data_IF_273273287024
#
_entry.id   IF_273273287024
#
_cell.length_a   1.000
_cell.length_b   1.000
_cell.length_c   1.000
_cell.angle_alpha   90.00
_cell.angle_beta   90.00
_cell.angle_gamma   90.00
#
_symmetry.space_group_name_H-M   'P 1'
#
loop_
_entity.id
_entity.type
_entity.pdbx_description
1 polymer ?
#
# COMPACT_ATOMS: atom_id res chain seq x y z
N UNK A 1 -5.28 -30.72 24.87
CA UNK A 1 -5.21 -29.83 25.04
C UNK A 1 -4.22 -29.39 24.09
N UNK A 2 -3.91 -29.05 22.80
CA UNK A 2 -2.79 -28.08 22.50
C UNK A 2 -2.82 -27.06 23.04
N UNK A 3 -1.74 -26.70 23.67
CA UNK A 3 -1.93 -25.36 23.75
C UNK A 3 -1.14 -24.45 23.01
N UNK A 4 -1.96 -23.82 22.65
CA UNK A 4 -1.71 -22.71 21.00
C UNK A 4 -0.83 -21.58 21.77
N UNK A 5 0.61 -22.19 21.62
CA UNK A 5 1.88 -20.81 22.05
C UNK A 5 1.50 -20.01 20.87
N UNK A 6 1.19 -18.48 20.80
CA UNK A 6 1.40 -17.49 20.22
C UNK A 6 2.98 -17.87 19.49
N UNK A 7 3.17 -17.11 18.13
CA UNK A 7 4.38 -16.85 17.56
C UNK A 7 4.64 -15.53 18.31
N UNK A 8 6.00 -16.17 18.97
CA UNK A 8 6.76 -14.67 19.38
C UNK A 8 7.71 -14.01 18.17
N UNK A 9 6.84 -12.60 18.15
CA UNK A 9 7.61 -11.96 16.83
C UNK A 9 8.72 -11.61 16.76
N UNK A 10 9.61 -11.13 18.38
CA UNK A 10 11.18 -11.05 18.00
C UNK A 10 12.09 -11.93 17.60
N UNK A 11 11.59 -13.34 18.38
CA UNK A 11 12.55 -14.55 18.09
C UNK A 11 11.69 -15.09 16.92
N UNK A 12 10.87 -14.79 16.09
CA UNK A 12 11.03 -14.89 14.81
C UNK A 12 11.75 -14.54 13.67
N UNK A 13 11.66 -13.12 14.31
CA UNK A 13 12.58 -12.11 13.30
C UNK A 13 13.78 -11.94 13.42
N UNK A 14 13.96 -12.51 14.64
CA UNK A 14 16.16 -12.70 14.80
C UNK A 14 15.73 -14.25 14.17
N UNK A 15 15.25 -15.34 14.35
CA UNK A 15 15.27 -16.49 13.39
C UNK A 15 15.09 -16.45 12.03
N UNK A 16 14.48 -15.63 11.40
CA UNK A 16 14.46 -15.19 10.09
C UNK A 16 15.17 -14.78 9.17
N UNK A 17 16.42 -14.00 9.92
CA UNK A 17 17.54 -13.50 9.49
C UNK A 17 18.97 -14.59 9.91
N UNK A 18 18.79 -15.36 10.78
CA UNK A 18 19.85 -16.55 10.54
C UNK A 18 19.61 -17.81 9.99
N UNK A 19 18.04 -18.14 10.12
CA UNK A 19 17.77 -19.50 9.32
C UNK A 19 16.21 -19.34 9.55
N UNK A 20 16.02 -18.79 8.22
CA UNK A 20 14.50 -18.61 7.49
C UNK A 20 14.15 -19.95 6.99
N UNK A 21 14.49 -21.23 7.17
CA UNK A 21 14.14 -22.39 6.90
C UNK A 21 13.32 -22.73 8.13
N UNK A 22 14.11 -22.86 9.45
CA UNK A 22 13.62 -22.89 10.58
C UNK A 22 12.56 -22.25 10.81
N UNK A 23 12.67 -20.87 10.66
CA UNK A 23 11.01 -19.60 10.70
C UNK A 23 10.46 -20.48 9.82
N UNK A 24 10.34 -20.95 8.66
CA UNK A 24 9.56 -21.40 7.78
C UNK A 24 8.66 -22.61 8.56
N UNK A 25 9.51 -23.38 8.99
CA UNK A 25 9.09 -24.39 9.43
C UNK A 25 8.22 -24.16 10.94
N UNK A 26 8.97 -23.24 11.49
CA UNK A 26 8.02 -23.06 13.01
C UNK A 26 6.84 -22.15 12.57
N UNK A 27 6.91 -21.39 11.49
CA UNK A 27 5.28 -20.74 11.51
C UNK A 27 4.03 -21.80 10.21
N UNK A 28 4.69 -22.35 9.63
CA UNK A 28 4.05 -23.66 9.22
C UNK A 28 3.26 -24.98 10.00
N UNK A 29 4.30 -25.16 10.97
CA UNK A 29 3.47 -25.79 11.89
C UNK A 29 2.45 -25.28 13.01
N UNK A 30 2.87 -23.83 13.39
CA UNK A 30 1.54 -22.95 13.62
C UNK A 30 0.33 -22.59 12.97
N UNK A 31 0.67 -22.01 11.42
CA UNK A 31 -0.60 -22.43 11.22
C UNK A 31 -1.09 -23.69 10.83
N UNK A 32 -1.00 -24.98 10.42
CA UNK A 32 -1.31 -25.94 10.72
C UNK A 32 -2.29 -25.80 12.10
N UNK A 33 -1.77 -25.84 13.17
CA UNK A 33 -2.12 -25.41 14.39
C UNK A 33 -3.83 -24.75 14.30
N UNK A 34 -4.09 -24.23 13.51
CA UNK A 34 -4.74 -23.28 13.05
C UNK A 34 -4.97 -21.50 13.60
N UNK A 35 -3.35 -21.28 14.30
CA UNK A 35 -3.02 -19.49 14.75
C UNK A 35 -3.28 -18.87 12.87
N UNK A 36 -4.02 -18.02 13.38
CA UNK A 36 -5.06 -17.07 12.11
C UNK A 36 -3.55 -16.18 11.84
N UNK A 37 -3.16 -15.35 12.51
CA UNK A 37 -1.75 -15.08 11.86
C UNK A 37 -0.28 -15.22 11.76
N UNK A 38 -0.37 -16.72 11.94
CA UNK A 38 0.77 -17.43 10.91
C UNK A 38 0.12 -18.38 9.84
N UNK A 39 -1.17 -17.89 9.81
CA UNK A 39 -1.67 -18.63 8.31
C UNK A 39 -1.31 -17.14 7.41
N UNK A 40 -2.07 -16.35 8.03
CA UNK A 40 -1.01 -15.24 7.36
C UNK A 40 -0.08 -14.85 6.60
N UNK A 41 1.04 -15.11 7.52
CA UNK A 41 2.55 -15.02 7.31
C UNK A 41 3.11 -15.93 6.53
N UNK A 42 2.52 -17.29 6.75
CA UNK A 42 2.83 -18.28 5.42
C UNK A 42 2.68 -18.14 3.95
N UNK A 43 1.77 -17.59 4.29
CA UNK A 43 1.04 -16.66 2.97
C UNK A 43 2.09 -16.26 2.60
N UNK A 44 2.07 -15.09 2.83
CA UNK A 44 3.89 -14.02 2.45
C UNK A 44 4.92 -14.75 2.81
N UNK A 45 5.08 -15.67 3.23
CA UNK A 45 6.51 -16.12 2.76
C UNK A 45 6.48 -17.21 2.58
N UNK A 46 5.48 -17.49 1.38
CA UNK A 46 5.50 -18.49 0.01
C UNK A 46 5.28 -17.51 -1.08
N UNK A 47 4.54 -16.67 -0.63
CA UNK A 47 4.63 -15.21 -2.38
C UNK A 47 6.60 -14.63 -2.27
N UNK A 48 7.20 -14.74 -1.18
CA UNK A 48 8.05 -14.36 -0.96
C UNK A 48 9.10 -15.06 -1.26
N UNK A 49 8.92 -16.23 -1.32
CA UNK A 49 10.12 -17.16 -1.12
C UNK A 49 11.26 -17.30 0.14
N UNK A 50 10.39 -17.12 1.24
CA UNK A 50 11.30 -16.88 2.67
C UNK A 50 11.28 -17.64 3.08
N UNK A 51 12.13 -18.48 3.27
CA UNK A 51 12.76 -20.11 3.87
C UNK A 51 12.11 -20.75 2.87
N UNK A 52 11.49 -20.72 2.07
CA UNK A 52 10.97 -21.78 0.97
C UNK A 52 11.18 -21.10 -0.53
N UNK A 53 10.64 -22.43 -1.22
CA UNK A 53 10.82 -21.71 -2.75
C UNK A 53 9.51 -20.99 -2.66
N UNK A 54 9.48 -20.05 -3.99
CA UNK A 54 8.32 -18.90 -4.04
C UNK A 54 7.29 -19.96 -4.58
N UNK A 55 6.27 -19.63 -4.15
CA UNK A 55 4.94 -20.52 -4.45
C UNK A 55 3.40 -19.89 -4.38
N UNK A 56 2.95 -18.96 -5.31
CA UNK A 56 1.75 -18.35 -5.57
C UNK A 56 0.57 -19.50 -4.96
N UNK A 57 0.49 -20.55 -5.71
CA UNK A 57 -0.48 -20.86 -5.63
C UNK A 57 -0.67 -21.69 -3.79
N UNK A 58 0.85 -21.80 -3.26
CA UNK A 58 0.77 -22.25 -1.87
C UNK A 58 0.16 -20.42 -0.93
N UNK A 59 0.77 -19.92 -1.40
CA UNK A 59 0.03 -18.58 -0.67
C UNK A 59 -1.15 -18.15 -1.15
N UNK A 60 -1.91 -18.14 -2.26
CA UNK A 60 -3.14 -18.07 -2.58
C UNK A 60 -4.33 -19.28 -1.54
N UNK A 61 -3.99 -20.08 -1.27
CA UNK A 61 -4.48 -21.13 -0.48
C UNK A 61 -4.46 -20.75 1.35
N UNK A 62 -3.28 -20.23 1.50
CA UNK A 62 -2.82 -19.97 2.99
C UNK A 62 -3.59 -18.52 3.08
N UNK A 63 -4.03 -17.27 2.04
CA UNK A 63 -4.74 -16.14 2.50
C UNK A 63 -6.50 -16.43 2.54
N UNK A 64 -6.60 -17.72 1.49
CA UNK A 64 -7.93 -18.12 1.50
C UNK A 64 -8.45 -18.80 2.59
N UNK A 65 -7.02 -19.81 3.39
CA UNK A 65 -7.61 -20.27 5.01
C UNK A 65 -7.72 -19.27 5.57
N UNK A 66 -6.31 -18.15 5.76
CA UNK A 66 -6.60 -16.83 6.54
C UNK A 66 -7.91 -16.05 6.95
N UNK A 67 -8.09 -15.77 5.52
CA UNK A 67 -9.96 -14.67 5.44
C UNK A 67 -10.37 -15.57 5.95
N UNK A 68 -11.05 -17.12 5.19
CA UNK A 68 -12.23 -17.71 5.76
C UNK A 68 -11.83 -17.56 7.66
N UNK A 69 -10.93 -17.41 8.56
CA UNK A 69 -10.16 -17.58 9.54
C UNK A 69 -10.71 -15.56 10.14
N UNK A 70 -11.33 -14.79 9.08
CA UNK A 70 -11.63 -14.17 9.73
C UNK A 70 -10.40 -12.98 9.95
N UNK A 71 -9.46 -13.03 9.65
CA UNK A 71 -7.70 -12.22 9.21
C UNK A 71 -8.30 -11.30 8.01
N UNK A 72 -8.95 -10.12 8.58
CA UNK A 72 -8.94 -8.57 7.02
C UNK A 72 -7.28 -8.72 6.31
N UNK A 73 -6.67 -8.79 6.77
CA UNK A 73 -5.27 -8.45 5.81
C UNK A 73 -5.35 -9.60 4.81
N UNK A 74 -5.89 -11.19 5.21
CA UNK A 74 -5.85 -11.98 4.37
C UNK A 74 -6.78 -11.54 3.00
N UNK A 75 -7.88 -11.16 4.17
CA UNK A 75 -9.12 -11.32 3.06
C UNK A 75 -8.42 -9.88 1.73
N UNK A 76 -7.81 -8.84 2.01
CA UNK A 76 -7.05 -7.77 1.22
C UNK A 76 -6.16 -8.61 -0.10
N UNK A 77 -5.19 -9.31 0.48
CA UNK A 77 -4.49 -9.92 0.07
C UNK A 77 -5.01 -11.19 -0.80
N UNK A 78 -5.86 -11.88 -0.62
CA UNK A 78 -6.37 -12.75 -1.44
C UNK A 78 -7.46 -11.78 -2.35
N UNK A 79 -8.14 -10.81 -1.92
CA UNK A 79 -8.66 -9.73 -3.44
C UNK A 79 -7.56 -9.64 -4.28
N UNK A 80 -5.92 -9.25 -3.67
CA UNK A 80 -5.28 -8.72 -4.47
C UNK A 80 -4.41 -9.94 -5.71
N UNK A 81 -4.05 -11.20 -4.77
CA UNK A 81 -3.93 -12.20 -5.72
C UNK A 81 -5.67 -12.38 -6.69
N UNK A 82 -6.14 -12.60 -6.60
CA UNK A 82 -7.72 -12.47 -7.78
C UNK A 82 -7.51 -10.93 -8.73
N UNK A 83 -6.96 -9.97 -8.29
CA UNK A 83 -6.83 -9.02 -9.38
C UNK A 83 -5.88 -9.17 -9.93
N UNK A 84 -4.75 -9.27 -9.61
CA UNK A 84 -3.32 -9.49 -10.35
C UNK A 84 -2.90 -11.17 -10.77
N UNK A 85 -3.97 -12.00 -10.43
CA UNK A 85 -3.54 -13.19 -11.35
C UNK A 85 -2.33 -14.06 -10.03
N UNK A 86 -2.36 -13.13 -9.04
CA UNK A 86 -1.51 -14.73 -8.03
C UNK A 86 -1.93 -16.17 -7.94
N UNK A 87 -0.88 -17.17 -7.98
CA UNK A 87 -1.29 -18.28 -8.05
C UNK A 87 -2.84 -18.73 -8.89
N UNK A 88 -3.14 -17.62 -9.41
CA UNK A 88 -4.68 -17.89 -9.91
C UNK A 88 -4.74 -17.12 -11.65
N UNK A 89 -5.86 -17.50 -11.88
CA UNK A 89 -6.57 -16.49 -13.56
C UNK A 89 -6.62 -14.99 -13.03
N UNK A 90 -6.33 -14.41 -13.20
CA UNK A 90 -6.99 -12.54 -12.74
C UNK A 90 -8.52 -12.69 -13.10
N UNK A 91 -9.27 -12.06 -11.86
CA UNK A 91 -10.78 -12.11 -11.74
C UNK A 91 -10.91 -10.63 -10.59
N UNK A 92 -10.67 -9.48 -11.46
CA UNK A 92 -11.06 -8.96 -10.57
C UNK A 92 -12.72 -8.55 -9.76
N UNK A 93 -13.40 -9.06 -10.44
CA UNK A 93 -15.14 -9.80 -9.48
C UNK A 93 -15.10 -9.95 -8.38
N UNK A 94 -14.10 -11.59 -8.38
CA UNK A 94 -13.61 -11.88 -7.16
C UNK A 94 -13.19 -11.08 -5.90
N UNK A 95 -12.14 -10.38 -6.77
CA UNK A 95 -11.09 -9.35 -5.71
C UNK A 95 -12.26 -8.17 -5.31
N UNK A 96 -13.12 -8.12 -5.97
CA UNK A 96 -14.26 -6.56 -5.46
C UNK A 96 -14.55 -7.58 -4.21
N UNK A 97 -15.47 -8.49 -4.63
CA UNK A 97 -16.09 -9.18 -3.33
C UNK A 97 -15.05 -9.47 -1.99
N UNK A 98 -13.39 -9.72 -1.78
CA UNK A 98 -12.41 -10.32 -1.18
C UNK A 98 -12.44 -8.77 -0.63
N UNK A 99 -12.18 -7.37 -1.22
CA UNK A 99 -12.12 -6.31 -0.88
C UNK A 99 -12.95 -5.12 0.29
N UNK A 100 -13.94 -5.85 -0.16
CA UNK A 100 -15.65 -5.34 0.20
C UNK A 100 -15.72 -6.06 1.64
N UNK A 101 -15.52 -7.62 1.65
CA UNK A 101 -15.37 -8.04 3.46
C UNK A 101 -14.15 -7.74 3.88
N UNK A 102 -12.73 -7.18 3.49
CA UNK A 102 -12.09 -6.74 3.81
C UNK A 102 -12.01 -5.19 4.42
N UNK A 103 -12.97 -4.42 3.53
CA UNK A 103 -13.40 -2.98 4.07
C UNK A 103 -14.49 -3.09 5.24
N UNK A 104 -15.26 -3.96 4.86
CA UNK A 104 -16.40 -4.17 5.77
C UNK A 104 -15.54 -4.50 7.50
N UNK A 105 -14.45 -4.87 7.55
CA UNK A 105 -13.93 -4.69 9.04
C UNK A 105 -13.34 -3.41 9.25
N UNK A 106 -13.63 -2.44 8.60
CA UNK A 106 -12.75 -1.44 8.70
C UNK A 106 -11.27 -1.38 8.30
N UNK A 107 -10.59 -2.42 7.87
CA UNK A 107 -9.28 -2.66 7.17
C UNK A 107 -8.96 -1.40 6.17
N UNK A 108 -8.09 -0.09 6.21
CA UNK A 108 -7.60 0.93 5.47
C UNK A 108 -7.37 0.74 4.38
N UNK A 109 -6.38 -0.64 4.29
CA UNK A 109 -6.07 -1.30 2.51
C UNK A 109 -7.35 -1.82 1.97
N UNK A 110 -8.43 -1.99 2.42
CA UNK A 110 -9.54 -3.22 1.95
C UNK A 110 -10.14 -2.13 1.15
N UNK A 111 -10.74 -0.83 2.03
CA UNK A 111 -11.46 0.60 1.76
C UNK A 111 -11.10 0.84 -0.02
N UNK A 112 -9.81 1.51 0.62
CA UNK A 112 -8.53 2.19 -0.62
C UNK A 112 -8.80 0.79 -1.99
N UNK A 113 -8.42 -0.18 -1.85
CA UNK A 113 -8.51 -1.52 -3.05
C UNK A 113 -9.61 -1.96 -3.95
N UNK A 114 -10.95 -1.45 -3.02
CA UNK A 114 -11.97 -1.73 -3.44
C UNK A 114 -12.39 0.31 -4.38
N UNK A 115 -11.64 0.99 -3.36
CA UNK A 115 -11.98 2.53 -4.10
C UNK A 115 -11.84 2.41 -5.46
N UNK A 116 -10.66 1.46 -5.37
CA UNK A 116 -10.16 1.21 -7.17
C UNK A 116 -10.70 1.03 -8.14
N UNK A 117 -11.48 -0.20 -7.45
CA UNK A 117 -12.10 -1.00 -8.83
C UNK A 117 -13.23 -0.18 -8.76
N UNK A 118 -14.15 0.55 -7.88
CA UNK A 118 -15.00 1.20 -8.51
C UNK A 118 -14.56 2.65 -9.10
N UNK A 119 -13.71 3.28 -9.04
CA UNK A 119 -13.12 4.36 -9.18
C UNK A 119 -12.54 4.27 -11.10
N UNK A 120 -12.33 2.79 -11.04
CA UNK A 120 -12.26 2.49 -12.96
C UNK A 120 -12.90 1.22 -13.62
N UNK A 121 -14.29 1.27 -13.11
CA UNK A 121 -14.68 0.01 -13.40
C UNK A 121 -14.19 -1.62 -13.52
N UNK A 122 -12.99 -2.14 -13.17
CA UNK A 122 -12.64 -2.99 -12.89
C UNK A 122 -13.20 -4.12 -12.61
N UNK A 123 -13.97 -4.99 -13.11
CA UNK A 123 -14.52 -6.12 -12.34
C UNK A 123 -16.18 -6.23 -12.20
N UNK A 124 -16.60 -4.71 -11.55
CA UNK A 124 -17.20 -4.12 -11.21
C UNK A 124 -17.92 -3.29 -11.75
N UNK A 125 -19.20 -2.67 -11.83
CA UNK A 125 -19.90 -0.71 -12.58
C UNK A 125 -18.45 -0.16 -12.13
N UNK A 126 -18.63 0.87 -12.82
CA UNK A 126 -18.05 2.09 -11.99
C UNK A 126 -18.86 2.92 -11.04
N UNK A 127 -18.14 3.74 -10.01
CA UNK A 127 -19.27 4.58 -8.76
C UNK A 127 -18.21 5.23 -8.87
N UNK A 128 -17.75 6.64 -9.13
CA UNK A 128 -16.87 7.47 -8.39
C UNK A 128 -17.16 8.33 -7.13
N UNK A 129 -18.40 8.75 -7.28
CA UNK A 129 -18.74 8.79 -5.78
C UNK A 129 -18.52 8.15 -4.41
N UNK A 130 -18.75 6.92 -4.78
CA UNK A 130 -18.83 5.48 -4.05
C UNK A 130 -17.22 5.36 -3.89
N UNK A 131 -16.51 5.50 -4.38
CA UNK A 131 -14.65 5.42 -4.45
C UNK A 131 -14.39 6.16 -3.54
N UNK A 132 -14.90 7.93 -3.85
CA UNK A 132 -14.29 8.57 -3.04
C UNK A 132 -14.66 8.75 -1.29
N UNK A 133 -15.60 8.72 -1.11
CA UNK A 133 -16.57 7.77 -0.32
C UNK A 133 -15.66 7.19 0.82
N UNK A 134 -14.99 6.32 0.15
CA UNK A 134 -14.18 4.59 0.76
C UNK A 134 -13.07 5.35 0.43
N UNK A 135 -12.33 6.43 -0.76
CA UNK A 135 -10.74 6.82 -0.02
C UNK A 135 -10.76 7.80 1.09
N UNK A 136 -12.02 8.41 1.24
CA UNK A 136 -12.34 9.68 2.41
C UNK A 136 -12.15 8.87 3.83
N UNK A 137 -13.07 7.63 3.74
CA UNK A 137 -12.82 6.62 5.23
C UNK A 137 -11.45 6.05 5.10
N UNK A 138 -10.56 5.22 4.25
CA UNK A 138 -9.63 5.24 4.30
C UNK A 138 -8.57 6.29 4.66
N UNK A 139 -8.68 7.38 4.19
CA UNK A 139 -7.80 8.50 4.76
C UNK A 139 -7.84 8.98 6.12
N UNK A 140 -9.20 9.39 6.63
CA UNK A 140 -9.33 9.18 8.02
C UNK A 140 -8.79 8.09 8.76
N UNK A 141 -8.43 6.93 8.58
CA UNK A 141 -7.82 5.64 9.09
C UNK A 141 -6.36 6.17 9.23
N UNK A 142 -5.67 6.74 8.27
CA UNK A 142 -4.55 6.66 8.53
C UNK A 142 -3.61 6.21 7.12
N UNK A 143 -4.70 5.72 6.38
CA UNK A 143 -4.28 5.20 4.40
C UNK A 143 -3.73 6.15 3.71
N UNK A 144 -2.00 6.49 3.65
CA UNK A 144 -1.53 7.74 3.16
C UNK A 144 -1.50 7.58 1.92
N UNK A 145 -1.79 6.77 0.68
CA UNK A 145 -1.87 6.84 -0.62
C UNK A 145 -3.54 7.50 -0.56
N UNK A 146 -4.93 7.13 -0.22
CA UNK A 146 -5.92 7.79 -0.16
C UNK A 146 -6.03 9.14 0.90
N UNK A 147 -5.19 9.44 1.62
CA UNK A 147 -5.13 10.81 1.67
C UNK A 147 -4.42 11.86 0.72
N UNK A 148 -3.13 11.34 -0.39
CA UNK A 148 -3.32 12.02 -1.44
C UNK A 148 -4.10 11.82 -2.31
N UNK A 149 -4.74 10.80 -2.47
CA UNK A 149 -6.00 10.63 -3.57
C UNK A 149 -7.20 12.08 -3.04
N UNK A 150 -7.64 11.70 -1.95
CA UNK A 150 -8.40 12.84 -1.33
C UNK A 150 -8.16 13.80 -1.70
N UNK A 151 -6.79 14.48 -1.41
CA UNK A 151 -6.11 16.05 -1.62
C UNK A 151 -6.51 16.40 -3.24
N UNK A 152 -5.99 15.47 -3.79
CA UNK A 152 -6.22 15.93 -5.47
C UNK A 152 -7.34 15.68 -5.66
N UNK A 153 -8.33 15.48 -5.14
CA UNK A 153 -9.90 15.32 -5.99
C UNK A 153 -10.62 16.90 -5.01
N UNK A 154 -9.93 17.11 -3.60
CA UNK A 154 -10.36 18.49 -3.33
C UNK A 154 -9.53 19.74 -4.21
N UNK A 155 -8.22 19.34 -4.87
CA UNK A 155 -7.55 20.34 -5.14
C UNK A 155 -8.12 20.37 -6.79
N UNK A 156 -8.64 19.46 -7.47
CA UNK A 156 -9.06 19.12 -8.79
C UNK A 156 -10.50 19.71 -9.05
N UNK A 157 -11.41 19.36 -7.75
CA UNK A 157 -12.51 19.58 -8.10
C UNK A 157 -13.14 18.22 -8.47
N UNK A 158 -12.85 17.27 -8.26
CA UNK A 158 -13.43 15.71 -8.91
C UNK A 158 -14.29 15.52 -7.96
N UNK A 159 -15.73 15.21 -8.47
CA UNK A 159 -16.44 14.66 -7.53
C UNK A 159 -16.88 15.47 -6.01
N UNK A 160 -16.39 16.62 -5.68
CA UNK A 160 -16.70 17.29 -4.62
C UNK A 160 -16.30 18.60 -4.77
N UNK A 161 -16.34 19.67 -4.06
CA UNK A 161 -16.21 21.32 -4.49
C UNK A 161 -14.90 21.10 -4.17
N UNK A 162 -14.02 21.88 -4.59
CA UNK A 162 -12.98 22.04 -4.64
C UNK A 162 -12.60 22.85 -3.53
N UNK A 163 -11.49 22.82 -2.72
CA UNK A 163 -11.09 23.17 -1.07
C UNK A 163 -9.31 23.01 -1.42
N UNK A 164 -8.98 23.92 -1.52
CA UNK A 164 -7.24 23.73 -2.13
C UNK A 164 -6.68 23.91 -0.25
N UNK A 165 -7.83 24.73 0.98
CA UNK A 165 -6.65 24.46 2.02
C UNK A 165 -7.05 22.80 2.69
N UNK A 166 -7.84 22.34 2.42
CA UNK A 166 -8.39 21.11 3.18
C UNK A 166 -7.32 20.02 2.16
N UNK A 167 -7.05 20.36 0.63
CA UNK A 167 -6.16 19.60 -0.36
C UNK A 167 -4.93 19.70 0.48
N UNK A 168 -4.02 20.86 0.70
CA UNK A 168 -3.31 21.06 1.23
C UNK A 168 -2.93 20.51 2.47
N UNK A 169 -3.44 20.42 3.42
CA UNK A 169 -3.38 19.47 4.50
C UNK A 169 -3.69 18.52 4.78
N UNK A 170 -4.29 17.49 3.62
CA UNK A 170 -4.65 16.29 3.27
C UNK A 170 -3.14 15.70 2.43
N UNK A 171 -2.51 16.74 1.70
CA UNK A 171 -1.05 16.43 1.49
C UNK A 171 -0.26 15.86 2.23
N UNK A 172 -0.10 17.42 2.79
CA UNK A 172 1.18 16.99 4.06
C UNK A 172 1.05 15.95 4.90
N UNK A 173 -0.20 15.97 5.46
CA UNK A 173 -0.56 14.38 6.20
C UNK A 173 -0.34 13.09 5.36
N UNK A 174 -0.62 12.98 4.16
CA UNK A 174 -0.02 11.70 3.20
C UNK A 174 1.23 12.32 3.16
N UNK A 175 2.07 12.85 3.08
CA UNK A 175 3.36 13.39 2.85
C UNK A 175 4.20 12.73 4.24
N UNK A 176 3.60 12.97 5.56
CA UNK A 176 4.19 12.87 6.50
C UNK A 176 4.05 11.23 7.25
N UNK A 177 2.76 10.50 6.05
CA UNK A 177 2.28 8.89 6.46
C UNK A 177 3.20 8.11 5.25
N UNK A 178 3.97 8.81 4.44
CA UNK A 178 5.34 8.03 3.57
C UNK A 178 4.78 8.34 2.56
N UNK A 179 4.21 8.66 1.95
CA UNK A 179 2.95 8.40 0.48
C UNK A 179 4.13 9.37 -0.76
N UNK A 180 5.01 8.19 -1.01
CA UNK A 180 6.09 9.30 -2.05
C UNK A 180 5.31 10.15 -2.65
N UNK A 181 4.06 9.51 -3.36
CA UNK A 181 3.56 10.56 -4.26
C UNK A 181 3.09 11.52 -3.57
N UNK A 182 2.64 12.00 -2.51
CA UNK A 182 2.05 12.91 -1.51
C UNK A 182 3.06 13.84 -1.26
N UNK A 183 4.23 13.27 -0.88
CA UNK A 183 5.45 14.01 -0.36
C UNK A 183 6.05 14.76 -1.62
N UNK A 184 5.84 14.43 -2.66
CA UNK A 184 6.19 15.13 -3.59
C UNK A 184 5.10 16.47 -4.56
N UNK A 185 3.64 15.81 -3.97
CA UNK A 185 2.69 17.01 -4.08
C UNK A 185 2.84 18.08 -3.01
N UNK A 186 2.99 17.44 -2.08
CA UNK A 186 3.51 18.50 -1.05
C UNK A 186 4.02 19.59 -0.70
N UNK A 187 5.55 19.01 -1.84
CA UNK A 187 6.85 19.61 -2.12
C UNK A 187 6.17 20.63 -3.61
N UNK A 188 5.50 20.69 -4.53
CA UNK A 188 5.20 21.15 -5.14
C UNK A 188 4.53 22.71 -4.85
N UNK A 189 3.63 22.26 -3.99
CA UNK A 189 2.67 23.33 -3.12
C UNK A 189 3.69 24.17 -2.44
N UNK A 190 4.93 23.82 -1.63
CA UNK A 190 5.93 24.19 -0.84
C UNK A 190 7.33 25.02 -1.71
N UNK A 191 6.90 24.30 -3.26
CA UNK A 191 7.97 25.40 -4.22
C UNK A 191 7.51 26.37 -4.58
N UNK A 192 5.93 26.75 -4.90
CA UNK A 192 5.08 27.42 -5.40
C UNK A 192 5.24 28.42 -4.14
N UNK A 193 5.03 28.28 -3.02
CA UNK A 193 5.01 29.19 -1.58
C UNK A 193 6.41 29.70 -0.97
N UNK A 194 7.58 29.13 -2.21
CA UNK A 194 8.58 29.76 -1.98
C UNK A 194 9.94 29.12 -0.73
N UNK A 195 8.96 27.88 -0.22
CA UNK A 195 9.47 27.56 0.87
C UNK A 195 10.50 26.38 0.54
N UNK A 196 11.39 26.48 -0.40
CA UNK A 196 12.40 25.97 -0.67
C UNK A 196 13.07 24.56 -0.50
N UNK A 197 13.63 24.93 0.53
CA UNK A 197 14.17 23.90 1.67
C UNK A 197 13.54 22.68 2.51
N UNK A 198 12.38 23.25 2.57
CA UNK A 198 10.70 21.86 2.81
C UNK A 198 10.96 21.89 1.49
N UNK A 199 10.51 21.84 1.06
CA UNK A 199 10.24 21.34 -0.48
C UNK A 199 11.29 20.08 -1.01
N UNK A 200 12.79 20.76 -0.91
CA UNK A 200 13.29 19.83 -1.28
C UNK A 200 13.49 18.69 -0.29
N UNK A 201 13.62 18.94 1.10
CA UNK A 201 13.58 17.59 2.23
C UNK A 201 12.28 16.16 1.64
N UNK A 202 10.95 17.25 1.18
CA UNK A 202 9.97 16.47 0.52
C UNK A 202 10.39 15.63 -0.33
N UNK A 203 10.78 16.38 -1.92
CA UNK A 203 11.00 15.84 -3.06
C UNK A 203 12.46 14.66 -2.46
N UNK A 204 13.94 14.75 -1.28
CA UNK A 204 13.95 13.52 -1.58
C UNK A 204 13.80 12.45 -0.51
N UNK A 205 12.60 12.41 0.45
CA UNK A 205 12.26 11.32 0.91
C UNK A 205 11.16 11.00 -0.39
N UNK A 206 10.70 11.34 -1.13
CA UNK A 206 9.75 11.31 -2.36
C UNK A 206 10.49 9.93 -3.43
N UNK A 207 12.05 10.45 -3.93
CA UNK A 207 12.73 9.92 -4.15
C UNK A 207 13.27 8.79 -4.31
N UNK A 208 13.74 8.85 -3.01
CA UNK A 208 13.75 7.39 -2.16
C UNK A 208 13.13 6.13 -1.91
N UNK A 209 11.70 6.80 -2.42
CA UNK A 209 10.81 5.66 -2.06
C UNK A 209 9.94 5.23 -3.39
N UNK A 210 10.21 6.58 -4.59
CA UNK A 210 9.60 6.40 -5.80
C UNK A 210 9.38 4.95 -6.29
N UNK A 211 8.37 4.89 -7.03
CA UNK A 211 8.02 3.65 -7.98
C UNK A 211 9.03 3.90 -9.17
N UNK A 212 9.95 3.03 -10.12
CA UNK A 212 10.61 3.70 -11.52
C UNK A 212 9.71 4.31 -11.94
N UNK A 213 8.39 4.08 -12.68
CA UNK A 213 7.44 4.61 -13.39
C UNK A 213 7.28 5.62 -12.63
N UNK A 214 7.08 6.28 -11.34
CA UNK A 214 7.43 7.95 -11.02
C UNK A 214 8.89 8.33 -11.22
N UNK A 215 9.59 7.95 -10.64
CA UNK A 215 11.12 8.30 -11.13
C UNK A 215 11.05 9.06 -12.44
N UNK A 216 10.89 7.95 -13.56
CA UNK A 216 10.97 8.44 -14.93
C UNK A 216 9.61 9.53 -15.22
N UNK A 217 8.71 9.75 -14.37
CA UNK A 217 8.10 10.76 -14.50
C UNK A 217 8.76 11.91 -13.87
N UNK A 218 8.97 12.28 -12.46
CA UNK A 218 9.48 13.11 -12.07
C UNK A 218 10.91 13.76 -12.19
N UNK A 219 11.59 12.85 -11.87
CA UNK A 219 13.01 13.41 -12.58
C UNK A 219 13.35 14.03 -13.84
N UNK A 220 13.52 14.08 -14.63
CA UNK A 220 12.89 15.29 -15.75
C UNK A 220 12.42 16.79 -15.54
N UNK A 221 11.34 16.24 -14.63
CA UNK A 221 10.74 18.01 -13.94
C UNK A 221 11.51 18.36 -13.13
N UNK A 222 12.28 17.73 -12.13
CA UNK A 222 13.04 18.28 -10.56
C UNK A 222 14.27 18.55 -11.81
N UNK A 223 15.20 18.05 -12.89
CA UNK A 223 16.08 18.68 -13.49
C UNK A 223 15.78 19.80 -14.19
N UNK A 224 14.41 20.31 -14.93
CA UNK A 224 14.52 21.41 -15.35
C UNK A 224 13.77 22.33 -14.83
N UNK A 225 13.87 22.12 -12.84
CA UNK A 225 13.32 23.04 -12.31
C UNK A 225 14.46 24.43 -12.23
N UNK A 226 14.05 25.39 -12.23
CA UNK A 226 14.40 27.09 -11.58
C UNK A 226 14.95 26.49 -10.45
N UNK A 227 14.77 26.16 -9.51
CA UNK A 227 15.97 26.26 -8.54
C UNK A 227 17.36 25.06 -8.22
N UNK A 228 18.34 25.62 -8.18
CA UNK A 228 19.62 24.56 -8.27
C UNK A 228 18.91 23.48 -7.34
N UNK A 229 18.56 23.83 -6.22
CA UNK A 229 18.82 22.74 -4.79
C UNK A 229 18.17 22.10 -5.30
N UNK A 230 16.98 21.97 -6.38
CA UNK A 230 15.68 21.10 -6.55
C UNK A 230 16.45 20.13 -7.72
N UNK A 231 17.20 20.94 -8.81
CA UNK A 231 17.99 20.22 -10.06
C UNK A 231 19.30 19.58 -9.04
N UNK A 232 20.05 19.47 -8.24
CA UNK A 232 20.95 19.19 -7.52
C UNK A 232 20.60 17.69 -6.97
N UNK A 233 19.17 17.24 -6.48
CA UNK A 233 18.29 16.10 -6.05
C UNK A 233 18.49 15.23 -7.00
N UNK A 234 18.47 15.45 -8.49
CA UNK A 234 18.71 14.05 -9.46
C UNK A 234 20.32 14.55 -10.58
N UNK A 235 20.89 15.75 -9.37
CA UNK A 235 22.04 15.73 -10.82
C UNK A 235 23.38 14.57 -10.48
N UNK A 236 24.21 13.94 -11.56
CA UNK A 236 25.03 13.04 -11.13
C UNK A 236 25.87 13.13 -9.77
N UNK A 237 26.55 12.56 -9.42
CA UNK A 237 27.46 12.22 -8.36
C UNK A 237 29.03 13.35 -9.26
N UNK A 238 29.12 14.28 -8.28
CA UNK A 238 30.38 15.20 -8.76
C UNK A 238 31.10 14.18 -8.98
N UNK A 239 31.88 13.63 -9.63
CA UNK A 239 33.34 12.92 -9.94
C UNK A 239 34.49 13.91 -9.17
#
# INVERSE_FOLDING_TARGET
MVTRTPIDSDALAELLQHDPQAAFARVRDAAQAGQVDAQLLLAQMHMEGKGTAQDALAALLWYETAANNGAPMAMNMLGRCHELGHGTAANPTLAAVWYRRAADTGLDWGLYNLANLLATGRGIPQDRAQALALYTRAAHLGHAKSMNLLARHLEDGLDIAPDPQAALAWYQRAAEAGDFRGQANYASILLQAGQIEQAVHWLRLALAHGSPAFMAHIVPELAASPHPQVRALVAPPSL
#
